data_IF_919496435420
#
_entry.id   IF_919496435420
#
_cell.length_a   1.000
_cell.length_b   1.000
_cell.length_c   1.000
_cell.angle_alpha   90.00
_cell.angle_beta   90.00
_cell.angle_gamma   90.00
#
_symmetry.space_group_name_H-M   'P 1'
#
loop_
_entity.id
_entity.type
_entity.pdbx_description
1 polymer ?
#
# COMPACT_ATOMS: atom_id res chain seq x y z
N UNK A 1 12.69 0.25 -16.97
CA UNK A 1 13.27 0.73 -15.36
C UNK A 1 14.50 -0.08 -14.74
N UNK A 2 14.60 1.05 -14.05
CA UNK A 2 15.78 1.28 -12.58
C UNK A 2 15.17 -0.03 -12.00
N UNK A 3 16.21 -0.95 -12.26
CA UNK A 3 16.37 -2.29 -10.91
C UNK A 3 16.18 -1.58 -9.89
N UNK A 4 16.50 -0.40 -9.14
CA UNK A 4 16.85 -0.60 -8.05
C UNK A 4 15.57 0.73 -7.46
N UNK A 5 15.18 1.32 -8.27
CA UNK A 5 14.22 2.64 -8.31
C UNK A 5 12.28 2.59 -8.42
N UNK A 6 12.50 1.48 -9.42
CA UNK A 6 11.08 1.16 -9.98
C UNK A 6 10.38 1.83 -10.22
N UNK A 7 11.64 3.56 -10.62
CA UNK A 7 10.63 4.36 -11.17
C UNK A 7 10.42 4.00 -12.99
N UNK A 8 8.82 4.72 -13.17
CA UNK A 8 8.45 4.42 -14.60
C UNK A 8 8.19 6.11 -14.58
N UNK A 9 8.02 6.27 -16.04
CA UNK A 9 7.54 7.83 -16.70
C UNK A 9 5.73 7.30 -17.19
N UNK A 10 5.06 8.78 -16.81
CA UNK A 10 3.45 8.03 -16.87
C UNK A 10 3.34 7.38 -17.86
N UNK A 11 4.07 7.53 -19.22
CA UNK A 11 3.29 6.90 -20.64
C UNK A 11 4.25 5.45 -20.32
N UNK A 12 4.51 5.09 -19.63
CA UNK A 12 4.78 3.22 -19.69
C UNK A 12 3.53 2.88 -18.66
N UNK A 13 2.85 3.48 -18.01
CA UNK A 13 1.59 3.15 -17.49
C UNK A 13 0.76 2.90 -18.59
N UNK A 14 -0.24 1.38 -17.96
CA UNK A 14 -0.94 0.62 -18.24
C UNK A 14 -2.33 0.10 -17.09
N UNK A 15 -3.52 0.49 -17.72
CA UNK A 15 -4.66 0.06 -17.04
C UNK A 15 -3.95 -1.47 -16.10
N UNK A 16 -4.51 -1.33 -14.84
CA UNK A 16 -4.41 -2.40 -14.10
C UNK A 16 -2.95 -2.26 -13.27
N UNK A 17 -2.39 -1.05 -13.74
CA UNK A 17 -1.09 -1.33 -12.75
C UNK A 17 -1.21 -0.73 -11.37
N UNK A 18 -0.48 -1.64 -10.52
CA UNK A 18 -0.09 -1.12 -8.80
C UNK A 18 0.91 -0.30 -9.06
N UNK A 19 0.66 1.16 -8.84
CA UNK A 19 1.68 2.11 -8.48
C UNK A 19 1.84 2.12 -7.06
N UNK A 20 2.95 3.14 -6.79
CA UNK A 20 3.12 3.61 -5.32
C UNK A 20 3.81 4.95 -5.41
N UNK A 21 4.24 5.52 -4.76
CA UNK A 21 4.69 6.60 -4.50
C UNK A 21 5.22 6.66 -2.73
N UNK A 22 6.61 6.92 -2.57
CA UNK A 22 6.97 7.33 -0.91
C UNK A 22 6.55 8.31 -0.61
N UNK A 23 6.11 8.83 0.45
CA UNK A 23 5.27 10.15 1.28
C UNK A 23 6.19 10.24 2.29
N UNK A 24 6.73 8.86 3.32
CA UNK A 24 7.82 9.31 3.97
C UNK A 24 8.98 8.12 4.49
N UNK A 25 9.78 8.49 4.85
CA UNK A 25 10.79 7.31 5.10
C UNK A 25 10.15 5.96 5.67
N UNK A 26 10.43 4.99 4.77
CA UNK A 26 9.68 3.57 4.70
C UNK A 26 7.92 3.66 4.53
N UNK A 27 7.36 4.61 4.10
CA UNK A 27 5.96 4.45 3.95
C UNK A 27 5.86 5.24 2.63
N UNK A 28 5.71 3.84 1.55
CA UNK A 28 5.21 4.32 0.58
C UNK A 28 3.23 4.09 0.59
N UNK A 29 2.99 4.69 -0.55
CA UNK A 29 1.43 4.68 -0.66
C UNK A 29 0.83 4.53 -2.00
N UNK A 30 -0.26 3.53 -2.54
CA UNK A 30 -0.41 2.51 -2.98
C UNK A 30 -1.86 2.64 -3.83
N UNK A 31 -1.81 2.79 -5.45
CA UNK A 31 -3.19 2.63 -5.45
C UNK A 31 -2.94 1.81 -7.08
N UNK A 32 -3.76 1.65 -7.38
CA UNK A 32 -4.05 0.61 -9.10
C UNK A 32 -4.37 2.11 -9.93
N UNK A 33 -3.64 2.21 -11.17
CA UNK A 33 -3.70 3.13 -12.41
C UNK A 33 -5.17 2.36 -13.27
N UNK A 34 -5.86 3.32 -13.51
CA UNK A 34 -7.35 2.97 -14.02
C UNK A 34 -7.28 3.17 -15.48
N UNK A 35 -6.74 4.23 -15.92
CA UNK A 35 -6.56 4.76 -17.18
C UNK A 35 -6.85 6.24 -16.80
N UNK A 36 -6.78 7.00 -18.04
CA UNK A 36 -7.16 8.18 -18.07
C UNK A 36 -6.94 9.25 -17.01
N UNK A 37 -5.09 8.81 -16.36
CA UNK A 37 -4.86 9.91 -15.44
C UNK A 37 -5.32 9.52 -14.28
N UNK A 38 -6.25 8.68 -13.97
CA UNK A 38 -6.80 8.26 -12.79
C UNK A 38 -6.34 7.28 -12.16
N UNK A 39 -6.12 7.23 -10.47
CA UNK A 39 -5.56 6.20 -9.87
C UNK A 39 -6.95 6.07 -8.53
N UNK A 40 -7.23 4.66 -8.20
CA UNK A 40 -7.79 4.35 -7.24
C UNK A 40 -7.51 4.07 -6.18
N UNK A 41 -7.20 4.23 -5.17
CA UNK A 41 -6.58 3.94 -4.06
C UNK A 41 -7.19 3.78 -2.78
N UNK A 42 -6.81 3.71 -1.82
CA UNK A 42 -7.48 3.32 -0.02
C UNK A 42 -6.74 4.29 0.70
N UNK A 43 -7.77 5.15 1.43
CA UNK A 43 -6.44 6.04 2.14
C UNK A 43 -7.91 5.90 3.86
N UNK A 44 -6.96 6.77 4.66
CA UNK A 44 -7.62 6.83 5.81
C UNK A 44 -7.99 8.09 6.04
N UNK A 45 -9.65 8.30 5.96
CA UNK A 45 -10.44 9.55 5.88
C UNK A 45 -9.54 10.42 6.83
N UNK A 46 -9.36 10.19 8.39
CA UNK A 46 -8.77 10.75 9.55
C UNK A 46 -7.73 11.14 9.61
N UNK A 47 -6.88 10.86 8.66
CA UNK A 47 -5.65 11.34 8.14
C UNK A 47 -5.27 12.19 7.06
N UNK A 48 -6.29 12.38 5.90
CA UNK A 48 -5.82 13.74 5.20
C UNK A 48 -6.63 15.02 5.34
N UNK A 49 -7.20 15.04 6.46
CA UNK A 49 -7.63 16.61 7.38
C UNK A 49 -6.27 17.46 7.13
N UNK A 50 -4.92 16.87 7.31
CA UNK A 50 -3.76 17.91 7.21
C UNK A 50 -3.95 18.88 6.10
N UNK A 51 -4.47 18.43 4.82
CA UNK A 51 -4.04 18.94 3.50
C UNK A 51 -5.93 19.58 3.18
N UNK A 52 -6.86 18.56 3.08
CA UNK A 52 -8.11 18.77 2.65
C UNK A 52 -9.49 19.36 3.22
N UNK A 53 -9.74 20.89 3.79
CA UNK A 53 -10.62 21.45 3.88
C UNK A 53 -11.56 21.02 2.71
N UNK A 54 -12.76 20.17 2.95
CA UNK A 54 -13.96 20.12 2.13
C UNK A 54 -14.63 19.07 2.86
N UNK A 55 -15.84 19.48 3.94
CA UNK A 55 -16.87 20.13 3.71
C UNK A 55 -16.76 20.94 5.49
N UNK A 56 -17.15 22.26 5.88
CA UNK A 56 -18.03 22.33 7.01
C UNK A 56 -18.74 23.74 6.55
N UNK A 57 -20.11 23.70 6.43
CA UNK A 57 -20.53 25.33 6.63
C UNK A 57 -20.38 26.56 7.07
N UNK A 58 -19.90 27.43 7.20
CA UNK A 58 -19.73 28.69 8.18
C UNK A 58 -18.96 28.96 8.98
N UNK A 59 -17.86 29.53 9.25
CA UNK A 59 -17.29 30.82 9.87
C UNK A 59 -16.38 31.57 9.46
N UNK A 60 -16.60 32.48 8.84
CA UNK A 60 -15.72 33.72 9.58
C UNK A 60 -14.07 34.84 9.32
N UNK A 61 -14.13 35.44 8.86
CA UNK A 61 -12.80 35.77 8.37
C UNK A 61 -11.83 36.17 9.74
N UNK A 62 -10.60 35.73 9.28
CA UNK A 62 -9.67 36.31 9.97
C UNK A 62 -7.95 36.07 9.41
N UNK A 63 -7.27 37.25 9.42
CA UNK A 63 -6.07 37.55 9.06
C UNK A 63 -4.62 36.86 8.64
N UNK A 64 -4.47 36.59 8.20
CA UNK A 64 -2.95 36.50 8.57
C UNK A 64 -1.58 35.45 7.90
N UNK A 65 -0.77 35.23 7.72
CA UNK A 65 0.65 35.05 7.05
C UNK A 65 0.71 34.33 5.41
N UNK A 66 1.09 34.52 4.40
CA UNK A 66 1.28 34.34 3.36
C UNK A 66 2.01 32.45 2.92
N UNK A 67 1.07 31.38 3.12
CA UNK A 67 1.22 30.41 2.12
C UNK A 67 0.35 30.47 1.19
N UNK A 68 0.78 29.91 -0.22
CA UNK A 68 0.14 29.87 -1.24
C UNK A 68 -0.51 28.40 -1.23
N UNK A 69 -1.26 27.96 -0.60
CA UNK A 69 -2.38 27.19 -0.01
C UNK A 69 -2.02 26.87 -1.94
N UNK A 70 -1.93 25.71 -2.51
CA UNK A 70 -2.41 25.04 -3.68
C UNK A 70 -4.10 24.86 -3.99
N UNK A 71 -4.57 26.04 -4.54
CA UNK A 71 -6.07 25.60 -4.95
C UNK A 71 -6.46 24.27 -4.96
N UNK A 72 -7.81 23.90 -4.94
CA UNK A 72 -8.10 22.66 -5.43
C UNK A 72 -8.02 21.95 -6.49
N UNK A 73 -7.77 20.58 -6.53
CA UNK A 73 -7.18 20.15 -7.98
C UNK A 73 -7.95 20.42 -9.05
N UNK A 74 -7.91 20.65 -10.46
CA UNK A 74 -8.53 21.00 -11.41
C UNK A 74 -9.67 20.00 -11.74
N UNK A 75 -9.40 18.71 -11.55
CA UNK A 75 -9.77 17.61 -12.15
C UNK A 75 -11.28 17.38 -11.09
N UNK A 76 -12.38 17.64 -12.02
CA UNK A 76 -13.87 17.42 -10.85
C UNK A 76 -14.26 16.11 -10.31
N UNK A 77 -13.28 14.93 -10.68
CA UNK A 77 -13.25 13.68 -10.71
C UNK A 77 -12.14 13.18 -9.11
N UNK A 78 -11.30 14.22 -8.91
CA UNK A 78 -10.22 14.02 -8.10
C UNK A 78 -10.68 13.96 -6.55
N UNK A 79 -10.38 13.24 -5.63
CA UNK A 79 -10.45 12.77 -4.13
C UNK A 79 -12.31 12.35 -3.83
N UNK A 80 -13.22 11.84 -5.07
CA UNK A 80 -14.39 11.59 -5.07
C UNK A 80 -13.80 10.15 -4.52
N UNK A 81 -14.87 9.96 -3.26
CA UNK A 81 -15.62 8.81 -3.15
C UNK A 81 -16.98 8.39 -3.78
N UNK A 82 -17.28 7.09 -4.27
CA UNK A 82 -18.61 6.64 -4.40
C UNK A 82 -19.61 6.61 -3.27
N UNK A 83 -18.47 5.47 -2.40
CA UNK A 83 -19.04 5.31 -1.10
C UNK A 83 -18.71 6.16 -0.34
N UNK A 84 -19.63 6.61 0.56
CA UNK A 84 -19.23 8.13 2.02
C UNK A 84 -18.83 7.31 2.62
N UNK A 85 -17.58 7.21 3.31
CA UNK A 85 -16.62 7.11 4.38
C UNK A 85 -16.02 5.82 4.08
N UNK A 86 -15.81 5.12 2.83
CA UNK A 86 -15.46 4.65 2.39
C UNK A 86 -14.01 4.28 1.99
N UNK A 87 -13.23 5.29 2.71
CA UNK A 87 -11.70 5.57 2.14
C UNK A 87 -11.43 5.02 0.86
N UNK A 88 -12.03 4.76 -0.36
CA UNK A 88 -11.56 4.00 -2.03
C UNK A 88 -11.83 5.18 -2.39
N UNK A 89 -10.86 5.99 -3.01
CA UNK A 89 -10.76 7.48 -3.52
C UNK A 89 -10.28 7.09 -5.08
N UNK A 90 -10.85 7.85 -6.07
CA UNK A 90 -10.31 8.32 -7.14
C UNK A 90 -9.72 9.37 -7.22
N UNK A 91 -8.28 9.73 -7.73
CA UNK A 91 -7.32 10.71 -8.05
C UNK A 91 -6.83 10.84 -8.73
N UNK A 92 -6.58 11.92 -9.45
CA UNK A 92 -5.50 12.05 -10.44
C UNK A 92 -4.15 11.49 -10.04
N UNK A 93 -2.80 11.43 -11.24
CA UNK A 93 -1.68 10.78 -10.72
C UNK A 93 -0.85 12.16 -9.98
N UNK A 94 -1.31 12.92 -9.91
CA UNK A 94 -0.62 14.24 -9.63
C UNK A 94 -1.27 14.40 -7.94
N UNK A 95 -1.76 14.48 -7.61
CA UNK A 95 -2.67 14.16 -6.05
C UNK A 95 -2.32 12.93 -5.53
N UNK A 96 -2.35 11.70 -6.09
CA UNK A 96 -1.87 10.50 -5.73
C UNK A 96 -0.11 10.97 -5.79
N UNK A 97 0.76 11.42 -6.41
CA UNK A 97 1.86 11.26 -6.08
C UNK A 97 2.17 12.56 -5.10
N UNK A 98 1.47 13.55 -5.16
CA UNK A 98 1.59 14.91 -4.05
C UNK A 98 2.91 15.47 -4.76
N UNK A 99 4.34 14.99 -4.33
CA UNK A 99 5.60 15.26 -4.49
C UNK A 99 6.49 14.15 -4.33
N UNK A 100 6.23 12.93 -4.34
CA UNK A 100 7.16 11.79 -4.67
C UNK A 100 6.86 11.10 -6.50
N UNK A 101 7.89 10.22 -6.29
CA UNK A 101 8.03 9.75 -7.86
C UNK A 101 7.06 8.86 -7.95
N UNK A 102 6.74 8.87 -9.66
CA UNK A 102 6.16 7.13 -9.69
C UNK A 102 6.51 6.18 -10.05
N UNK A 103 6.51 5.00 -9.13
CA UNK A 103 7.24 3.68 -9.08
C UNK A 103 6.12 2.66 -9.17
N UNK A 104 6.51 1.88 -10.31
CA UNK A 104 5.28 0.32 -10.31
C UNK A 104 5.98 -0.46 -9.65
N UNK A 105 4.96 -1.66 -8.94
CA UNK A 105 5.17 -2.51 -7.88
C UNK A 105 5.75 -3.67 -8.65
N UNK A 106 6.30 -4.47 -8.29
CA UNK A 106 7.06 -5.58 -8.74
C UNK A 106 6.35 -6.66 -8.53
N UNK A 107 5.49 -7.75 -9.38
CA UNK A 107 4.59 -8.81 -9.34
C UNK A 107 6.15 -9.29 -9.62
N UNK A 108 5.80 -11.24 -9.20
CA UNK A 108 6.83 -12.06 -9.68
C UNK A 108 8.28 -11.75 -9.43
N UNK A 109 8.26 -11.22 -8.02
CA UNK A 109 9.98 -10.67 -8.33
C UNK A 109 10.63 -12.04 -7.90
N UNK A 110 11.98 -12.02 -8.40
CA UNK A 110 12.77 -12.95 -7.44
C UNK A 110 13.02 -13.27 -6.17
N UNK A 111 13.47 -13.93 -5.82
CA UNK A 111 14.21 -14.57 -4.40
C UNK A 111 15.43 -13.19 -4.12
N UNK A 112 16.02 -12.93 -4.56
CA UNK A 112 17.21 -11.81 -4.95
C UNK A 112 16.56 -10.84 -4.79
N UNK A 113 15.65 -10.41 -5.78
CA UNK A 113 15.04 -8.78 -5.66
C UNK A 113 14.69 -8.78 -4.94
N UNK A 114 13.40 -9.81 -4.10
CA UNK A 114 12.57 -9.52 -2.53
C UNK A 114 13.64 -9.34 -1.70
N UNK A 115 14.90 -9.85 -1.52
CA UNK A 115 15.56 -9.56 -0.30
C UNK A 115 16.80 -8.62 -0.53
N UNK A 116 16.69 -8.12 -1.77
CA UNK A 116 18.06 -6.69 -1.87
C UNK A 116 17.01 -5.53 -1.54
N UNK A 117 15.43 -5.53 -1.64
CA UNK A 117 15.16 -4.14 -0.66
C UNK A 117 15.07 -4.24 0.82
N UNK A 118 15.93 -3.55 1.02
CA UNK A 118 15.62 -3.20 2.90
C UNK A 118 14.42 -2.25 3.59
N UNK A 119 13.61 -2.47 2.67
CA UNK A 119 11.87 -1.91 2.91
C UNK A 119 11.07 -2.41 1.89
N UNK A 120 9.99 -3.27 2.63
CA UNK A 120 8.30 -3.58 1.94
C UNK A 120 7.85 -2.48 1.21
N UNK A 121 7.12 -2.89 0.65
CA UNK A 121 6.08 -2.29 -0.15
C UNK A 121 6.38 -1.39 -1.40
N UNK A 122 7.46 -2.61 -2.27
CA UNK A 122 7.61 -2.33 -3.45
C UNK A 122 7.60 -3.53 -4.33
N UNK A 123 7.72 -4.41 -4.03
CA UNK A 123 7.48 -5.70 -4.74
C UNK A 123 7.00 -7.30 -3.81
N UNK A 124 6.11 -8.23 -4.50
CA UNK A 124 5.84 -9.98 -4.35
C UNK A 124 6.47 -10.41 -5.28
N UNK A 125 7.08 -11.84 -4.69
CA UNK A 125 7.28 -12.98 -5.60
C UNK A 125 5.58 -13.36 -6.06
N UNK A 126 4.44 -12.78 -5.37
CA UNK A 126 3.19 -13.41 -5.92
C UNK A 126 3.12 -13.30 -7.09
N UNK A 127 2.24 -13.84 -8.35
CA UNK A 127 2.19 -13.10 -9.83
C UNK A 127 0.37 -12.50 -9.44
N UNK A 128 0.06 -11.65 -10.30
CA UNK A 128 -0.91 -10.60 -10.74
C UNK A 128 -1.71 -11.67 -11.32
N UNK A 129 -2.88 -11.57 -11.45
CA UNK A 129 -4.19 -11.67 -12.22
C UNK A 129 -4.05 -11.04 -13.53
N UNK A 130 -4.89 -11.38 -14.44
CA UNK A 130 -5.00 -10.36 -15.56
C UNK A 130 -5.52 -8.92 -15.32
N UNK A 131 -5.28 -8.06 -16.31
CA UNK A 131 -5.56 -6.83 -16.36
C UNK A 131 -7.32 -6.92 -16.02
N UNK A 132 -7.74 -7.12 -16.78
CA UNK A 132 -9.19 -7.15 -16.62
C UNK A 132 -10.01 -7.59 -15.20
N UNK A 133 -9.58 -8.85 -14.60
CA UNK A 133 -9.69 -9.24 -13.28
C UNK A 133 -8.90 -8.05 -12.31
N UNK A 134 -8.21 -7.88 -12.49
CA UNK A 134 -7.94 -5.98 -11.88
C UNK A 134 -8.67 -5.63 -11.53
N UNK A 135 -8.93 -4.65 -12.71
CA UNK A 135 -10.12 -3.82 -13.31
C UNK A 135 -11.13 -4.13 -12.57
N UNK A 136 -11.88 -5.46 -13.04
CA UNK A 136 -12.69 -5.58 -12.23
C UNK A 136 -13.07 -5.55 -10.79
N UNK A 137 -12.41 -6.14 -9.69
CA UNK A 137 -12.23 -5.96 -8.39
C UNK A 137 -11.73 -4.47 -7.96
N UNK A 138 -10.69 -3.77 -8.87
CA UNK A 138 -10.55 -2.52 -8.37
C UNK A 138 -12.26 -1.50 -8.48
N UNK A 139 -12.93 -1.25 -9.69
CA UNK A 139 -14.24 -0.54 -9.66
C UNK A 139 -14.93 -1.32 -8.93
N UNK A 140 -15.25 -2.76 -8.95
CA UNK A 140 -16.13 -3.14 -7.81
C UNK A 140 -15.72 -2.53 -6.24
N UNK A 141 -14.32 -2.27 -5.59
CA UNK A 141 -14.24 -2.06 -4.29
C UNK A 141 -13.93 -0.47 -4.80
N UNK A 142 -14.30 0.44 -5.81
CA UNK A 142 -14.44 1.89 -5.50
C UNK A 142 -16.48 1.61 -5.73
N UNK A 143 -17.06 1.01 -6.30
CA UNK A 143 -18.66 1.68 -6.47
C UNK A 143 -19.37 1.13 -4.86
N UNK A 144 -18.35 -0.12 -4.27
CA UNK A 144 -18.81 -0.88 -2.97
C UNK A 144 -18.35 -0.73 -1.88
N UNK A 145 -17.11 0.11 -2.15
CA UNK A 145 -16.24 0.23 -0.88
C UNK A 145 -15.19 -0.72 -0.54
N UNK A 146 -14.37 -1.26 0.17
CA UNK A 146 -13.40 -1.67 1.09
C UNK A 146 -13.67 -2.40 1.98
N UNK A 147 -13.88 -1.48 2.98
CA UNK A 147 -14.03 -1.60 4.25
C UNK A 147 -13.41 -0.88 4.98
N UNK A 148 -13.05 -0.85 6.82
CA UNK A 148 -12.40 0.12 7.62
C UNK A 148 -10.96 -0.09 7.46
N UNK A 149 -10.13 1.54 7.37
CA UNK A 149 -9.13 1.41 7.12
C UNK A 149 -8.06 1.27 8.65
N UNK A 150 -7.02 0.09 8.20
CA UNK A 150 -6.14 0.18 9.65
C UNK A 150 -4.88 0.18 9.02
N UNK A 151 -4.03 0.93 9.27
CA UNK A 151 -2.29 1.03 8.77
C UNK A 151 -1.80 0.07 9.14
N UNK A 152 -2.09 -0.78 10.02
CA UNK A 152 -1.14 -2.06 10.14
C UNK A 152 -1.63 -3.34 9.17
N UNK A 153 -2.88 -3.35 9.35
CA UNK A 153 -3.20 -4.65 8.68
C UNK A 153 -4.32 -4.48 6.79
N UNK A 154 -5.13 -2.98 7.46
CA UNK A 154 -6.02 -3.10 6.29
C UNK A 154 -6.01 -1.73 5.36
N UNK A 155 -4.67 -1.22 5.06
CA UNK A 155 -3.59 -0.37 4.61
C UNK A 155 -4.05 -0.13 3.12
N UNK A 156 -3.35 0.69 2.48
CA UNK A 156 -3.54 0.65 1.15
C UNK A 156 -2.52 -0.17 -0.02
N UNK A 157 -1.88 -0.88 0.74
CA UNK A 157 -1.15 -1.81 0.14
C UNK A 157 -1.85 -3.10 -0.37
N UNK A 158 -2.25 -3.26 0.96
CA UNK A 158 -3.49 -4.53 1.15
C UNK A 158 -4.77 -4.39 0.01
N UNK A 159 -5.01 -3.19 -0.09
CA UNK A 159 -6.01 -3.13 -1.34
C UNK A 159 -5.72 -3.22 -2.17
N UNK A 160 -4.40 -2.50 -2.90
CA UNK A 160 -3.54 -2.83 -3.78
C UNK A 160 -3.07 -4.09 -4.46
N UNK A 161 -2.67 -4.89 -3.21
CA UNK A 161 -2.36 -6.34 -3.13
C UNK A 161 -3.71 -7.35 -3.66
N UNK A 162 -4.73 -7.09 -3.01
CA UNK A 162 -5.52 -7.79 -2.99
C UNK A 162 -6.47 -7.33 -4.27
N UNK A 163 -6.42 -6.20 -4.83
CA UNK A 163 -6.97 -5.59 -6.33
C UNK A 163 -6.03 -6.50 -6.84
N UNK A 164 -4.75 -6.50 -7.33
CA UNK A 164 -3.60 -7.41 -8.63
C UNK A 164 -3.62 -8.90 -8.07
N UNK A 165 -4.34 -9.39 -6.51
CA UNK A 165 -3.92 -10.96 -6.94
C UNK A 165 -5.30 -11.83 -6.16
N UNK A 166 -6.00 -10.86 -5.28
CA UNK A 166 -7.90 -11.47 -5.23
C UNK A 166 -7.14 -12.20 -4.35
N UNK A 167 -6.18 -12.34 -3.90
CA UNK A 167 -5.78 -13.57 -2.52
C UNK A 167 -6.17 -12.88 -1.09
N UNK A 168 -6.61 -13.36 -0.04
CA UNK A 168 -6.74 -13.33 1.35
C UNK A 168 -6.37 -14.05 2.63
N UNK A 169 -6.38 -13.12 3.61
CA UNK A 169 -5.47 -14.11 4.85
C UNK A 169 -6.45 -14.70 5.72
N UNK A 170 -6.66 -16.04 5.89
CA UNK A 170 -7.68 -16.91 6.58
C UNK A 170 -6.52 -16.65 8.02
N UNK A 171 -5.22 -16.34 8.15
CA UNK A 171 -5.11 -16.64 9.90
C UNK A 171 -5.68 -15.04 10.55
N UNK A 172 -5.83 -15.10 11.93
CA UNK A 172 -6.73 -14.62 12.60
C UNK A 172 -5.47 -13.49 12.72
N UNK A 173 -5.03 -13.87 13.47
CA UNK A 173 -3.65 -13.13 13.86
C UNK A 173 -2.77 -12.38 13.23
N UNK A 174 -2.85 -12.41 11.63
CA UNK A 174 -1.95 -12.18 10.99
C UNK A 174 -2.74 -11.60 9.21
N UNK A 175 -3.73 -10.88 9.71
CA UNK A 175 -4.68 -10.37 9.04
C UNK A 175 -3.96 -8.94 7.90
N UNK A 176 -2.65 -8.95 8.36
CA UNK A 176 -1.96 -7.79 7.23
C UNK A 176 -1.07 -8.40 6.25
N UNK A 177 -1.38 -8.35 4.84
CA UNK A 177 -0.41 -8.21 3.52
C UNK A 177 0.78 -7.48 3.79
N UNK A 178 0.93 -6.57 4.12
CA UNK A 178 1.52 -5.34 3.73
C UNK A 178 2.56 -5.46 3.79
N UNK A 179 3.66 -5.63 3.12
CA UNK A 179 5.58 -6.05 3.45
C UNK A 179 5.58 -4.49 3.64
N UNK A 180 5.14 -3.92 3.91
CA UNK A 180 5.82 -2.47 4.74
C UNK A 180 6.12 -2.58 5.91
N UNK A 181 5.44 -3.84 7.26
CA UNK A 181 5.73 -3.83 8.36
C UNK A 181 6.40 -5.11 8.27
N UNK A 182 7.40 -5.76 7.50
CA UNK A 182 8.13 -5.86 7.31
C UNK A 182 9.89 -5.80 7.58
N UNK A 183 9.81 -4.87 7.68
CA UNK A 183 11.38 -3.95 7.09
C UNK A 183 12.40 -5.23 8.08
N UNK A 184 13.66 -5.30 7.46
CA UNK A 184 14.79 -5.88 7.41
C UNK A 184 15.58 -5.25 8.56
N UNK A 185 15.32 -5.47 9.80
CA UNK A 185 15.78 -4.24 10.83
C UNK A 185 17.18 -5.36 11.41
N UNK A 186 18.08 -4.37 11.40
CA UNK A 186 19.22 -5.37 12.63
C UNK A 186 18.74 -5.11 14.01
N UNK A 187 18.09 -6.27 14.34
CA UNK A 187 17.82 -6.45 15.59
C UNK A 187 18.63 -5.50 16.83
N UNK A 188 18.79 -4.49 17.32
CA UNK A 188 19.30 -3.29 18.51
C UNK A 188 18.41 -3.66 19.87
N UNK A 189 18.86 -5.28 20.13
CA UNK A 189 18.53 -5.29 22.03
C UNK A 189 19.81 -4.92 22.27
N UNK A 190 19.45 -3.07 22.86
CA UNK A 190 20.41 -2.60 23.93
C UNK A 190 20.34 -3.33 25.09
N UNK A 191 21.17 -4.29 25.50
CA UNK A 191 21.36 -4.53 26.77
C UNK A 191 23.09 -4.53 26.89
N UNK A 192 23.34 -3.79 28.18
CA UNK A 192 24.07 -3.27 27.95
C UNK A 192 25.44 -4.01 28.45
N UNK A 193 26.58 -4.35 28.09
CA UNK A 193 27.94 -5.09 28.48
C UNK A 193 27.35 -6.55 27.70
N UNK A 194 27.62 -6.78 26.70
CA UNK A 194 28.26 -8.24 26.39
C UNK A 194 29.29 -8.12 25.25
N UNK A 195 29.64 -9.30 25.58
CA UNK A 195 31.06 -10.26 24.48
C UNK A 195 31.06 -9.52 23.40
N UNK A 196 32.04 -9.34 22.46
CA UNK A 196 32.39 -9.49 21.10
C UNK A 196 32.12 -10.34 20.64
N UNK A 197 32.26 -11.73 20.81
CA UNK A 197 31.74 -12.91 20.36
C UNK A 197 30.38 -12.91 19.85
N UNK A 198 29.79 -12.71 20.99
CA UNK A 198 28.18 -12.75 21.11
C UNK A 198 27.52 -11.49 20.22
N UNK A 199 28.12 -10.29 20.33
CA UNK A 199 28.11 -9.66 19.41
C UNK A 199 27.88 -10.03 17.95
N UNK A 200 28.78 -10.36 17.68
CA UNK A 200 29.33 -10.96 16.05
C UNK A 200 28.41 -12.29 15.95
N UNK A 201 28.47 -13.01 16.84
CA UNK A 201 26.98 -14.16 16.22
C UNK A 201 25.63 -13.91 16.66
N UNK A 202 25.38 -12.65 17.54
CA UNK A 202 23.67 -11.96 17.31
C UNK A 202 23.66 -10.99 15.86
N UNK A 203 24.84 -10.68 15.37
CA UNK A 203 24.73 -9.96 13.90
C UNK A 203 24.56 -11.54 12.81
N UNK A 204 25.64 -11.78 12.85
CA UNK A 204 25.34 -13.50 11.69
C UNK A 204 24.43 -14.03 11.73
N UNK A 205 23.48 -14.14 12.94
CA UNK A 205 21.98 -14.95 12.98
C UNK A 205 20.46 -14.09 12.93
N UNK A 206 21.09 -13.05 12.90
CA UNK A 206 19.80 -11.89 13.17
C UNK A 206 19.78 -11.42 11.31
N UNK A 207 20.66 -11.57 10.93
CA UNK A 207 20.61 -11.02 9.17
C UNK A 207 19.49 -11.96 8.28
N UNK A 208 20.23 -13.26 8.74
CA UNK A 208 19.69 -14.69 8.14
C UNK A 208 18.34 -14.67 8.49
N UNK A 209 18.27 -14.39 9.59
CA UNK A 209 16.64 -14.70 10.41
C UNK A 209 15.80 -13.61 9.86
N UNK A 210 15.86 -12.33 9.11
CA UNK A 210 15.53 -11.29 8.89
C UNK A 210 14.75 -11.58 7.24
N UNK A 211 15.95 -12.18 7.10
CA UNK A 211 15.71 -12.51 5.20
C UNK A 211 14.81 -13.71 5.10
N UNK A 212 14.80 -14.26 5.80
CA UNK A 212 13.81 -15.92 6.22
C UNK A 212 12.73 -15.28 6.69
N UNK A 213 12.56 -14.20 7.63
CA UNK A 213 10.83 -13.78 8.39
C UNK A 213 10.22 -12.63 6.68
N UNK A 214 11.25 -12.16 5.94
CA UNK A 214 10.79 -11.62 5.06
C UNK A 214 9.92 -12.23 4.08
N UNK A 215 10.89 -13.34 3.67
CA UNK A 215 10.32 -14.27 2.49
C UNK A 215 9.24 -15.68 2.94
N UNK A 216 9.25 -15.28 3.99
CA UNK A 216 8.03 -16.50 4.82
C UNK A 216 6.88 -15.42 4.88
N UNK A 217 7.10 -14.31 4.82
CA UNK A 217 5.51 -13.04 4.69
C UNK A 217 5.80 -12.95 3.77
N UNK A 218 6.20 -13.06 2.34
CA UNK A 218 5.65 -12.39 1.39
C UNK A 218 4.26 -13.20 0.50
N UNK A 219 3.58 -12.55 0.13
CA UNK A 219 2.17 -12.87 -0.60
C UNK A 219 2.62 -14.47 -1.27
N UNK A 220 3.75 -14.59 -1.87
CA UNK A 220 3.61 -15.44 -2.88
C UNK A 220 4.34 -16.87 -2.03
N UNK A 221 5.05 -16.64 -1.04
CA UNK A 221 5.06 -17.87 0.03
C UNK A 221 4.19 -18.55 1.36
N UNK A 222 3.75 -17.40 1.36
CA UNK A 222 2.30 -17.49 2.40
C UNK A 222 1.79 -18.89 1.87
N UNK A 223 0.95 -20.39 2.85
CA UNK A 223 0.21 -21.30 3.00
C UNK A 223 -1.05 -20.67 3.69
N UNK A 224 -1.35 -19.71 4.43
CA UNK A 224 -2.27 -18.94 5.03
C UNK A 224 -2.97 -18.08 4.39
N UNK A 225 -3.05 -18.07 2.49
CA UNK A 225 -3.78 -17.13 1.67
C UNK A 225 -4.71 -17.94 0.92
N UNK A 226 -5.92 -17.25 0.82
CA UNK A 226 -7.12 -18.04 -0.23
C UNK A 226 -7.66 -17.06 -1.12
N UNK A 227 -7.76 -17.25 -2.72
CA UNK A 227 -8.21 -16.19 -3.91
C UNK A 227 -9.65 -16.55 -2.77
N UNK A 228 -10.48 -14.93 -2.79
CA UNK A 228 -11.72 -14.88 -2.44
C UNK A 228 -12.33 -13.87 -3.80
N UNK A 229 -13.51 -14.00 -4.47
CA UNK A 229 -14.08 -13.29 -5.41
C UNK A 229 -14.48 -11.55 -4.38
N UNK A 230 -14.14 -10.90 -5.30
CA UNK A 230 -15.14 -9.74 -4.73
C UNK A 230 -16.10 -9.26 -4.35
N UNK A 231 -17.22 -10.03 -5.17
CA UNK A 231 -18.75 -9.97 -4.47
C UNK A 231 -18.39 -10.63 -2.68
N UNK A 232 -17.61 -11.67 -2.69
CA UNK A 232 -17.91 -12.07 -1.46
C UNK A 232 -17.07 -11.82 -0.46
N UNK A 233 -16.08 -10.69 -0.85
CA UNK A 233 -14.67 -10.62 0.20
C UNK A 233 -15.59 -10.03 1.91
N UNK A 234 -16.80 -9.25 1.45
CA UNK A 234 -17.30 -8.34 3.02
C UNK A 234 -17.89 -9.72 3.29
N UNK A 235 -18.92 -10.30 3.05
CA UNK A 235 -18.86 -12.12 4.07
C UNK A 235 -17.68 -12.77 4.51
N UNK A 236 -17.29 -12.77 3.70
CA UNK A 236 -15.76 -13.97 3.65
C UNK A 236 -15.33 -13.07 5.05
N UNK A 237 -15.07 -11.79 5.14
CA UNK A 237 -14.09 -11.11 5.83
C UNK A 237 -15.00 -11.48 7.80
N UNK A 238 -16.32 -11.18 6.96
CA UNK A 238 -17.29 -11.51 8.87
C UNK A 238 -17.25 -12.70 9.47
N UNK A 239 -16.75 -13.53 8.06
CA UNK A 239 -16.98 -15.06 8.94
C UNK A 239 -15.38 -15.15 9.75
N UNK A 240 -14.17 -14.88 9.39
CA UNK A 240 -12.97 -14.79 9.79
C UNK A 240 -13.41 -13.93 11.15
N UNK A 241 -14.22 -13.19 11.65
CA UNK A 241 -14.52 -12.27 13.18
C UNK A 241 -15.32 -13.06 13.64
N UNK A 242 -16.34 -14.10 13.12
CA UNK A 242 -16.78 -15.00 14.22
C UNK A 242 -16.18 -16.16 14.99
#
# INVERSE_FOLDING_TARGET
MDIFSQKIERSELKEGDHIYTWRKKFYSHHGIFVGEGKVIHFVNDKREDEGSHFLAPFKILSSGTDHKKKGPCSMSYCGLEKVAGSGVKVSCIDCFLKKGSLCLFKYQASREFLLAKTVGGTCTMAESDPPEEVMHRTMYLYENGYGKYDLRNNNCEDFALYCKTGLWSTDKGSQGRSSQINMVRPTRHAKKERDMVERITQIATSIPRSFSKRENKDLGHRTDVVKVPVEELSSFRRSLNQ
#
